data_IF_267450054171
#
_entry.id   IF_267450054171
#
_cell.length_a   1.000
_cell.length_b   1.000
_cell.length_c   1.000
_cell.angle_alpha   90.00
_cell.angle_beta   90.00
_cell.angle_gamma   90.00
#
_symmetry.space_group_name_H-M   'P 1'
#
loop_
_entity.id
_entity.type
_entity.pdbx_description
1 polymer ?
#
# COMPACT_ATOMS: atom_id res chain seq x y z
N UNK A 1 -2.66 2.33 12.83
CA UNK A 1 -1.60 3.32 12.14
C UNK A 1 -0.83 4.14 12.89
N UNK A 2 0.09 4.24 12.68
CA UNK A 2 0.84 5.25 13.40
C UNK A 2 1.86 6.25 12.61
N UNK A 3 1.68 7.13 12.42
CA UNK A 3 2.62 8.21 11.67
C UNK A 3 3.95 8.89 12.42
N UNK A 4 4.99 8.57 11.86
CA UNK A 4 6.69 9.03 12.23
C UNK A 4 6.57 9.90 11.42
N UNK A 5 7.30 11.19 12.46
CA UNK A 5 7.25 12.70 11.76
C UNK A 5 8.55 12.86 12.12
N UNK A 6 9.76 13.11 11.06
CA UNK A 6 11.23 13.20 11.05
C UNK A 6 11.58 14.11 11.96
N UNK A 7 12.32 14.25 12.67
CA UNK A 7 12.35 15.29 13.78
C UNK A 7 13.71 16.15 13.13
N UNK A 8 14.33 16.05 12.01
CA UNK A 8 15.08 16.90 11.84
C UNK A 8 14.73 18.52 11.50
N UNK A 9 13.50 18.19 10.59
CA UNK A 9 13.67 19.28 10.21
C UNK A 9 12.07 20.18 10.52
N UNK A 10 11.31 20.13 11.43
CA UNK A 10 10.41 20.96 12.16
C UNK A 10 9.54 20.34 13.27
N UNK A 11 9.59 20.71 13.81
CA UNK A 11 8.72 20.88 15.54
C UNK A 11 7.41 20.83 15.39
N UNK A 12 6.67 21.61 13.87
CA UNK A 12 5.36 22.11 13.69
C UNK A 12 5.16 21.07 12.67
N UNK A 13 3.83 20.33 13.09
CA UNK A 13 3.03 19.51 12.68
C UNK A 13 2.02 20.25 11.94
N UNK A 14 1.96 21.17 10.20
CA UNK A 14 0.84 21.15 9.52
C UNK A 14 0.13 20.28 8.89
N UNK A 15 -0.79 20.06 9.10
CA UNK A 15 -1.91 19.55 8.17
C UNK A 15 -3.16 19.95 7.62
N UNK A 16 -2.50 20.14 6.32
CA UNK A 16 -3.07 20.81 5.13
C UNK A 16 -3.79 19.98 3.76
N UNK A 17 -4.69 20.52 3.78
CA UNK A 17 -5.67 19.60 3.07
C UNK A 17 -6.21 20.79 1.79
N UNK A 18 -6.02 19.71 0.44
CA UNK A 18 -6.24 21.02 -0.56
C UNK A 18 -6.79 20.06 -1.23
N UNK A 19 -8.06 20.58 -2.52
CA UNK A 19 -8.79 19.60 -3.04
C UNK A 19 -8.36 20.78 -4.63
N UNK A 20 -8.44 19.83 -5.52
CA UNK A 20 -8.73 20.59 -7.08
C UNK A 20 -9.93 19.51 -7.51
N UNK A 21 -10.88 19.38 -7.09
CA UNK A 21 -12.36 18.39 -7.26
C UNK A 21 -13.43 19.33 -6.79
N UNK A 22 -14.89 18.84 -7.64
CA UNK A 22 -16.18 19.10 -7.43
C UNK A 22 -17.12 17.98 -6.18
N UNK A 23 -16.14 16.77 -6.24
CA UNK A 23 -16.51 16.05 -5.48
C UNK A 23 -16.50 16.20 -4.10
N UNK A 24 -18.03 16.12 -3.16
CA UNK A 24 -18.21 16.00 -1.70
C UNK A 24 -16.99 15.32 -1.24
N UNK A 25 -16.12 15.47 0.20
CA UNK A 25 -15.18 15.05 0.52
C UNK A 25 -15.56 15.36 2.51
N UNK A 26 -15.33 14.05 2.67
CA UNK A 26 -15.01 14.35 4.39
C UNK A 26 -14.22 13.78 5.27
N UNK A 27 -13.54 13.97 6.45
CA UNK A 27 -12.23 13.90 6.84
C UNK A 27 -12.39 13.59 8.07
N UNK A 28 -12.00 12.63 8.73
CA UNK A 28 -12.48 12.29 10.27
C UNK A 28 -10.78 12.25 10.60
N UNK A 29 -10.12 13.22 11.37
CA UNK A 29 -8.36 13.09 11.73
C UNK A 29 -8.54 13.57 13.53
N UNK A 30 -8.05 12.15 14.00
CA UNK A 30 -7.63 12.05 15.37
C UNK A 30 -5.76 12.11 15.10
N UNK A 31 -5.66 13.14 15.72
CA UNK A 31 -3.67 13.47 16.47
C UNK A 31 -3.61 12.87 17.62
N UNK A 32 -2.65 12.18 17.56
CA UNK A 32 -2.49 11.87 18.77
C UNK A 32 -0.47 11.60 19.22
N UNK A 33 -0.11 12.65 19.88
CA UNK A 33 1.01 12.04 20.42
C UNK A 33 1.23 10.55 20.88
N UNK A 34 2.20 9.98 20.74
CA UNK A 34 3.13 9.06 21.72
C UNK A 34 4.13 9.24 22.81
N UNK A 35 4.44 8.87 24.08
CA UNK A 35 5.58 8.98 24.20
C UNK A 35 6.31 8.31 24.50
N UNK A 36 5.78 6.84 23.77
CA UNK A 36 6.97 5.97 23.37
C UNK A 36 7.12 5.66 21.51
N UNK A 37 8.31 5.68 21.12
CA UNK A 37 8.09 5.51 19.91
C UNK A 37 7.89 3.79 19.51
N UNK A 38 6.97 3.94 18.62
CA UNK A 38 6.38 2.54 18.47
C UNK A 38 6.85 2.41 17.05
N UNK A 39 6.45 2.95 15.98
CA UNK A 39 7.10 2.80 14.46
C UNK A 39 8.86 3.12 14.34
N UNK A 40 9.44 2.33 13.61
CA UNK A 40 10.75 2.77 13.08
C UNK A 40 10.49 3.59 12.01
N UNK A 41 11.58 4.56 12.31
CA UNK A 41 11.63 5.86 11.50
C UNK A 41 11.79 5.14 10.01
N UNK A 42 10.70 6.53 9.07
CA UNK A 42 10.19 6.61 7.80
C UNK A 42 9.42 5.06 8.03
N UNK A 43 8.66 4.57 8.60
CA UNK A 43 7.70 3.61 8.54
C UNK A 43 6.41 4.54 8.45
N UNK A 44 5.39 5.52 7.49
CA UNK A 44 4.09 5.81 7.39
C UNK A 44 3.18 4.96 8.03
N UNK A 45 3.47 3.45 8.10
CA UNK A 45 2.39 2.78 8.18
C UNK A 45 3.11 1.51 9.36
N UNK A 46 2.44 0.87 10.30
CA UNK A 46 3.56 0.21 10.62
C UNK A 46 2.46 -0.74 11.66
N UNK A 47 2.87 -2.10 11.52
CA UNK A 47 2.42 -3.56 11.10
C UNK A 47 2.76 -4.18 12.57
N UNK A 48 2.06 -4.24 13.45
CA UNK A 48 2.89 -5.29 15.09
C UNK A 48 2.36 -6.81 15.06
N UNK A 49 1.36 -7.22 14.02
CA UNK A 49 0.66 -8.65 14.02
C UNK A 49 1.55 -9.45 13.87
N UNK A 50 1.03 -10.50 13.54
CA UNK A 50 1.63 -11.82 13.34
C UNK A 50 0.81 -12.38 12.36
N UNK A 51 -0.37 -11.29 11.68
CA UNK A 51 -1.02 -11.14 10.70
C UNK A 51 -2.25 -10.14 10.17
N UNK A 52 -2.59 -9.90 9.41
CA UNK A 52 -3.06 -8.55 9.10
C UNK A 52 -3.45 -8.29 7.68
N UNK A 53 -4.37 -6.64 7.21
CA UNK A 53 -4.59 -6.19 6.58
C UNK A 53 -3.69 -4.97 6.46
N UNK A 54 -3.28 -5.37 5.57
CA UNK A 54 -2.75 -3.84 4.51
C UNK A 54 -3.62 -3.60 4.06
N UNK A 55 -3.84 -1.39 3.91
CA UNK A 55 -4.30 -0.93 2.81
C UNK A 55 -3.58 0.51 2.85
N UNK A 56 -4.32 0.53 1.64
CA UNK A 56 -3.59 2.28 1.45
C UNK A 56 -4.29 3.30 2.32
N UNK A 57 -3.54 4.48 2.21
CA UNK A 57 -4.39 5.57 3.03
C UNK A 57 -5.40 5.58 1.60
N UNK A 58 -6.72 6.40 2.50
CA UNK A 58 -7.89 6.64 1.26
C UNK A 58 -8.96 5.27 1.27
N UNK A 59 -8.24 3.97 1.38
CA UNK A 59 -8.93 2.92 0.99
C UNK A 59 -10.41 2.47 1.33
N UNK A 60 -10.87 3.29 2.64
CA UNK A 60 -11.92 2.74 3.40
C UNK A 60 -13.53 3.32 2.24
N UNK A 61 -14.33 2.09 1.97
CA UNK A 61 -15.78 2.53 0.98
C UNK A 61 -16.20 2.98 2.05
N UNK A 62 -16.33 2.99 3.55
CA UNK A 62 -17.43 3.31 4.85
C UNK A 62 -17.32 4.79 4.70
N UNK A 63 -17.66 5.46 4.76
CA UNK A 63 -18.19 7.28 5.71
C UNK A 63 -19.22 7.43 5.89
N UNK A 64 -19.91 7.56 6.92
CA UNK A 64 -21.29 7.87 7.76
C UNK A 64 -21.68 9.78 6.93
N UNK A 65 -19.95 10.60 6.70
CA UNK A 65 -20.95 11.74 5.70
C UNK A 65 -20.73 11.87 4.36
N UNK A 66 -20.07 10.44 3.61
CA UNK A 66 -19.54 10.29 2.24
C UNK A 66 -20.73 8.95 1.67
N UNK A 67 -21.99 9.05 1.52
CA UNK A 67 -22.61 7.77 1.11
C UNK A 67 -22.45 7.09 -0.15
N UNK A 68 -21.37 8.11 -1.32
CA UNK A 68 -21.22 7.51 -2.64
C UNK A 68 -19.49 7.33 -2.58
N UNK A 69 -18.66 6.99 -1.98
CA UNK A 69 -17.08 7.07 -1.89
C UNK A 69 -16.81 5.80 -2.75
N UNK A 70 -15.92 6.04 -3.75
CA UNK A 70 -14.57 5.12 -4.11
C UNK A 70 -13.49 5.16 -3.33
N UNK A 71 -13.44 4.03 -2.86
CA UNK A 71 -11.94 3.17 -2.34
C UNK A 71 -10.89 3.76 -3.39
N UNK A 72 -9.95 3.99 -2.89
CA UNK A 72 -8.44 4.50 -3.82
C UNK A 72 -7.51 4.81 -3.21
N UNK A 73 -6.27 4.87 -3.34
CA UNK A 73 -4.88 5.77 -2.95
C UNK A 73 -4.72 7.06 -2.74
N UNK A 74 -4.06 7.65 -2.29
CA UNK A 74 -3.97 9.04 -2.44
C UNK A 74 -2.52 9.04 -3.86
N UNK A 75 -2.32 9.95 -4.34
CA UNK A 75 -1.76 10.57 -6.10
C UNK A 75 -0.45 11.25 -4.82
N UNK A 76 0.45 10.68 -5.82
CA UNK A 76 2.13 11.17 -5.33
C UNK A 76 2.09 10.95 -3.45
N UNK A 77 1.77 9.94 -3.34
CA UNK A 77 1.62 9.07 -1.87
C UNK A 77 3.08 8.50 -1.91
N UNK A 78 4.64 8.76 -1.54
CA UNK A 78 5.39 8.18 -1.52
C UNK A 78 5.59 7.32 0.05
N UNK A 79 5.57 5.88 0.08
CA UNK A 79 5.93 5.62 1.32
C UNK A 79 5.96 4.16 1.88
N UNK A 80 7.05 4.06 3.27
CA UNK A 80 6.89 2.57 3.60
C UNK A 80 5.81 2.08 4.99
N UNK A 81 5.30 0.78 4.09
CA UNK A 81 4.72 -0.14 5.63
C UNK A 81 5.70 -0.98 5.83
N UNK A 82 5.67 -0.64 7.27
CA UNK A 82 6.86 -1.72 7.93
C UNK A 82 6.06 -2.72 8.71
N UNK A 83 6.44 -3.65 8.60
CA UNK A 83 5.83 -5.47 9.57
C UNK A 83 7.02 -5.60 10.65
N UNK A 84 6.45 -5.52 11.52
CA UNK A 84 7.53 -5.97 13.02
C UNK A 84 7.72 -7.85 12.72
N UNK A 85 8.87 -7.87 12.71
CA UNK A 85 9.34 -9.46 12.87
C UNK A 85 8.82 -10.04 14.13
N UNK A 86 8.81 -10.96 13.64
CA UNK A 86 8.48 -11.98 14.91
C UNK A 86 8.78 -13.11 15.31
N UNK A 87 9.99 -13.66 16.56
CA UNK A 87 10.33 -14.76 16.62
C UNK A 87 10.16 -15.47 16.43
N UNK A 88 10.37 -16.64 15.25
CA UNK A 88 9.90 -17.90 14.95
C UNK A 88 9.29 -17.46 13.64
N UNK A 89 9.42 -16.91 13.30
CA UNK A 89 8.39 -16.45 11.83
C UNK A 89 9.54 -15.96 10.54
N UNK A 90 10.13 -16.46 9.29
CA UNK A 90 11.18 -16.84 8.77
C UNK A 90 10.67 -15.92 7.37
N UNK A 91 9.56 -15.41 7.17
CA UNK A 91 8.98 -14.48 6.18
C UNK A 91 7.94 -13.87 6.16
N UNK A 92 7.13 -13.38 5.52
CA UNK A 92 5.78 -12.44 5.50
C UNK A 92 5.63 -12.64 3.75
N UNK A 93 4.07 -12.95 4.40
CA UNK A 93 3.69 -13.44 2.76
C UNK A 93 2.75 -12.34 2.50
N UNK A 94 2.09 -12.26 1.00
CA UNK A 94 1.29 -10.87 1.29
C UNK A 94 0.36 -11.54 -0.22
N UNK A 95 -1.16 -11.73 0.37
CA UNK A 95 -2.01 -11.68 -0.51
C UNK A 95 -3.04 -10.94 -1.08
N UNK A 96 -3.78 -10.64 -1.59
CA UNK A 96 -4.81 -9.87 -2.26
C UNK A 96 -6.29 -10.54 -1.73
N UNK A 97 -5.89 -12.49 -1.96
CA UNK A 97 -7.29 -13.17 -1.56
C UNK A 97 -7.32 -13.54 0.14
N UNK A 98 -8.30 -13.06 0.60
CA UNK A 98 -8.70 -13.03 2.00
C UNK A 98 -8.81 -14.48 2.50
N UNK A 99 -7.77 -14.92 3.36
CA UNK A 99 -7.64 -15.87 3.80
C UNK A 99 -8.82 -16.60 4.21
N UNK A 100 -9.78 -16.02 4.74
CA UNK A 100 -11.33 -16.75 5.88
C UNK A 100 -12.12 -17.00 4.98
N UNK A 101 -12.12 -16.54 3.79
CA UNK A 101 -13.22 -16.92 2.89
C UNK A 101 -12.96 -17.18 0.77
N UNK A 102 -12.00 -17.34 1.00
CA UNK A 102 -11.07 -16.81 -0.56
C UNK A 102 -11.27 -15.99 -1.46
N UNK A 103 -11.61 -14.80 -0.93
CA UNK A 103 -12.42 -13.52 -2.20
C UNK A 103 -11.41 -12.66 -2.17
N UNK A 104 -11.41 -12.81 -3.67
CA UNK A 104 -10.14 -11.61 -3.65
C UNK A 104 -10.46 -10.24 -3.43
N UNK A 105 -9.78 -9.40 -2.76
CA UNK A 105 -9.34 -8.04 -2.35
C UNK A 105 -9.34 -6.96 -3.84
N UNK A 106 -9.92 -6.27 -3.67
CA UNK A 106 -9.41 -5.47 -5.04
C UNK A 106 -8.43 -4.84 -4.63
N UNK A 107 -7.25 -5.00 -5.78
CA UNK A 107 -5.91 -4.16 -5.99
C UNK A 107 -5.53 -4.34 -7.31
N UNK A 108 -5.39 -2.28 -6.90
CA UNK A 108 -5.70 -1.98 -8.71
C UNK A 108 -4.20 -0.45 -8.10
N UNK A 109 -3.22 -0.63 -8.86
CA UNK A 109 -2.46 0.10 -9.30
C UNK A 109 -1.96 0.49 -10.88
N UNK A 110 -2.13 1.48 -11.40
CA UNK A 110 -2.32 1.68 -12.70
C UNK A 110 -1.16 2.77 -13.48
N UNK A 111 -0.81 2.15 -14.09
CA UNK A 111 0.49 2.66 -14.69
C UNK A 111 -0.17 3.09 -16.43
N UNK A 112 -0.20 4.34 -17.22
CA UNK A 112 -0.88 4.99 -18.27
C UNK A 112 0.72 5.56 -19.04
N UNK A 113 0.69 4.64 -20.26
CA UNK A 113 1.45 5.26 -21.33
C UNK A 113 0.91 6.90 -21.77
N UNK A 114 2.10 7.76 -22.37
CA UNK A 114 1.98 9.07 -23.23
C UNK A 114 0.74 9.04 -24.28
N UNK A 115 0.56 7.83 -25.03
CA UNK A 115 -0.74 7.75 -25.54
C UNK A 115 -2.00 7.54 -24.84
N UNK A 116 -2.27 7.41 -23.74
CA UNK A 116 -3.12 7.21 -22.41
C UNK A 116 -4.04 5.66 -22.83
N UNK A 117 -2.69 4.63 -23.65
CA UNK A 117 -2.97 3.48 -23.08
C UNK A 117 -2.64 2.71 -22.02
N UNK A 118 -3.07 1.80 -21.28
CA UNK A 118 -2.41 1.07 -20.00
C UNK A 118 -0.91 0.39 -20.62
N UNK A 119 -0.20 0.75 -19.21
CA UNK A 119 0.47 -0.33 -19.45
C UNK A 119 0.84 -1.76 -19.22
N UNK A 120 -0.44 -2.22 -18.56
CA UNK A 120 -0.72 -3.23 -18.12
C UNK A 120 -2.12 -3.62 -18.21
N UNK A 121 -2.06 -4.85 -19.56
CA UNK A 121 -3.44 -5.34 -20.06
C UNK A 121 -4.35 -5.43 -18.33
N UNK A 122 -5.73 -5.35 -18.54
CA UNK A 122 -6.42 -5.37 -17.73
C UNK A 122 -6.57 -7.07 -17.35
N UNK A 123 -7.12 -6.66 -15.42
CA UNK A 123 -7.13 -8.22 -14.70
C UNK A 123 -5.69 -8.96 -14.94
N UNK A 124 -4.48 -8.22 -15.36
CA UNK A 124 -3.42 -8.76 -15.24
C UNK A 124 -2.36 -8.28 -14.17
N UNK A 125 -1.52 -8.45 -13.58
CA UNK A 125 -0.57 -8.35 -13.07
C UNK A 125 0.66 -7.34 -13.71
N UNK A 126 1.23 -6.33 -13.22
CA UNK A 126 2.50 -5.40 -13.95
C UNK A 126 3.49 -5.84 -13.00
N UNK A 127 4.87 -6.41 -13.65
CA UNK A 127 6.08 -6.78 -12.51
C UNK A 127 6.93 -5.71 -14.10
N UNK A 128 8.27 -5.53 -12.89
CA UNK A 128 9.02 -4.88 -13.04
C UNK A 128 8.37 -2.97 -13.40
N UNK A 129 10.05 -2.68 -13.95
CA UNK A 129 10.46 -0.97 -13.96
C UNK A 129 9.46 -0.64 -15.23
N UNK A 130 9.46 -1.16 -16.37
CA UNK A 130 8.76 -1.26 -17.44
C UNK A 130 6.77 -0.92 -17.49
N UNK A 131 6.54 -2.30 -16.82
CA UNK A 131 5.20 -2.45 -16.57
C UNK A 131 5.01 -1.42 -15.59
N UNK A 132 5.70 -0.61 -14.45
CA UNK A 132 5.37 -0.23 -13.56
C UNK A 132 6.31 1.15 -13.11
N UNK A 133 6.01 1.90 -13.89
CA UNK A 133 7.14 3.12 -13.38
C UNK A 133 7.01 4.03 -12.49
N UNK A 134 5.54 4.43 -12.38
CA UNK A 134 5.42 5.47 -11.86
C UNK A 134 4.18 4.72 -10.44
N UNK A 135 3.25 4.34 -10.64
CA UNK A 135 2.59 3.38 -9.36
C UNK A 135 2.94 1.93 -9.12
N UNK A 136 3.46 2.08 -8.03
CA UNK A 136 3.62 0.64 -7.72
C UNK A 136 3.88 0.26 -6.28
N UNK A 137 3.78 -0.67 -5.74
CA UNK A 137 4.32 -1.15 -4.57
C UNK A 137 5.66 -2.12 -4.51
N UNK A 138 6.85 -2.04 -4.29
CA UNK A 138 7.79 -2.76 -3.88
C UNK A 138 7.65 -3.63 -3.07
N UNK A 139 8.01 -5.00 -3.01
CA UNK A 139 8.42 -5.93 -2.34
C UNK A 139 9.30 -6.58 -2.42
N UNK A 140 10.26 -6.70 -1.90
CA UNK A 140 11.43 -7.47 -1.86
C UNK A 140 12.67 -6.91 -3.29
N UNK A 141 12.42 -5.97 -3.73
CA UNK A 141 12.97 -4.88 -4.21
C UNK A 141 11.79 -5.30 -5.77
N UNK A 142 10.76 -5.92 -5.93
CA UNK A 142 10.04 -5.92 -7.23
C UNK A 142 9.11 -5.26 -7.12
N UNK A 143 8.86 -4.34 -8.29
CA UNK A 143 8.02 -3.11 -8.14
C UNK A 143 6.77 -4.38 -8.77
N UNK A 144 5.29 -4.03 -8.51
CA UNK A 144 3.98 -4.46 -8.58
C UNK A 144 3.31 -3.43 -9.16
N UNK A 145 2.50 -3.21 -9.65
CA UNK A 145 1.20 -2.81 -9.91
C UNK A 145 0.18 -3.84 -11.00
N UNK A 146 -0.79 -2.94 -11.67
CA UNK A 146 -1.88 -3.95 -12.08
C UNK A 146 -3.34 -3.86 -10.99
N UNK A 147 -3.58 -5.41 -11.88
CA UNK A 147 -4.99 -5.64 -11.34
C UNK A 147 -5.17 -6.64 -10.80
N UNK A 148 -3.96 -7.83 -10.45
CA UNK A 148 -3.58 -9.09 -9.60
C UNK A 148 -2.39 -8.41 -9.01
N UNK A 149 -1.78 -9.48 -8.04
CA UNK A 149 -1.06 -9.32 -7.16
C UNK A 149 0.10 -10.57 -7.69
N UNK A 150 0.99 -10.48 -8.01
CA UNK A 150 1.64 -11.27 -8.89
C UNK A 150 3.33 -11.47 -9.06
N UNK A 151 4.38 -11.94 -8.47
CA UNK A 151 5.35 -11.78 -8.55
C UNK A 151 5.85 -12.39 -10.09
N UNK A 152 5.58 -13.01 -10.26
CA UNK A 152 5.82 -14.10 -11.29
C UNK A 152 6.83 -15.26 -10.77
N UNK A 153 6.98 -15.53 -9.40
CA UNK A 153 8.01 -16.12 -8.38
C UNK A 153 7.58 -17.65 -8.64
N UNK A 154 6.22 -18.02 -7.92
CA UNK A 154 5.72 -19.35 -8.19
C UNK A 154 4.85 -19.74 -9.60
N UNK A 155 4.56 -18.47 -10.31
CA UNK A 155 3.22 -18.85 -11.32
C UNK A 155 3.85 -17.80 -12.40
N UNK A 156 3.64 -17.49 -13.88
CA UNK A 156 4.00 -16.85 -14.41
C UNK A 156 3.50 -16.15 -15.06
N UNK A 157 1.73 -16.95 -15.21
CA UNK A 157 0.92 -16.59 -15.51
C UNK A 157 -0.06 -14.82 -14.96
N UNK A 158 0.06 -13.94 -15.72
CA UNK A 158 -0.12 -12.46 -14.59
C UNK A 158 -1.44 -12.52 -14.73
N UNK A 159 -2.22 -13.15 -14.92
CA UNK A 159 -3.96 -13.14 -15.00
C UNK A 159 -4.28 -13.66 -13.81
N UNK A 160 -3.25 -14.55 -12.85
CA UNK A 160 -3.76 -15.05 -11.71
C UNK A 160 -2.96 -14.49 -10.40
N UNK A 161 -4.03 -14.27 -9.21
CA UNK A 161 -3.60 -13.90 -8.06
C UNK A 161 -2.50 -14.91 -8.00
N UNK A 162 -1.02 -14.31 -6.83
CA UNK A 162 -0.32 -15.09 -6.29
C UNK A 162 0.47 -14.66 -5.01
N UNK A 163 0.46 -15.33 -4.33
CA UNK A 163 0.77 -14.35 -3.06
C UNK A 163 2.66 -14.36 -2.68
N UNK A 164 3.21 -13.42 -2.58
CA UNK A 164 4.53 -12.73 -2.56
C UNK A 164 4.92 -12.54 -1.18
N UNK A 165 6.21 -13.64 -1.79
CA UNK A 165 7.03 -13.80 -0.17
C UNK A 165 8.27 -12.77 -0.03
N UNK A 166 8.12 -11.61 1.46
CA UNK A 166 9.42 -11.45 1.42
C UNK A 166 10.28 -11.94 2.63
N UNK A 167 11.36 -12.10 2.16
CA UNK A 167 12.29 -13.07 3.22
C UNK A 167 13.64 -12.39 3.54
N UNK A 168 13.87 -11.53 2.47
CA UNK A 168 15.12 -10.60 3.22
C UNK A 168 15.20 -10.12 4.54
N UNK A 169 16.94 -10.61 4.95
CA UNK A 169 17.66 -9.92 6.41
C UNK A 169 17.54 -8.26 6.47
N UNK A 170 16.05 -7.76 6.46
CA UNK A 170 16.31 -6.20 6.52
C UNK A 170 14.75 -5.74 7.45
N UNK A 171 15.08 -4.47 7.66
CA UNK A 171 13.45 -3.98 7.88
C UNK A 171 12.52 -4.38 6.24
N UNK A 172 11.30 -4.72 6.76
CA UNK A 172 10.59 -5.19 5.94
C UNK A 172 9.44 -3.84 5.44
N UNK A 173 9.90 -3.09 4.44
CA UNK A 173 9.81 -2.11 3.90
C UNK A 173 8.83 -2.28 2.58
N UNK A 174 7.64 -1.64 2.25
CA UNK A 174 6.57 -2.20 1.28
C UNK A 174 6.66 -1.00 0.95
N UNK A 175 7.47 -0.05 -0.15
CA UNK A 175 7.45 1.11 -0.88
C UNK A 175 5.86 1.22 -1.39
N UNK A 176 5.56 2.10 -1.60
CA UNK A 176 3.83 2.73 -2.00
C UNK A 176 4.11 4.03 -2.71
#
# INVERSE_FOLDING_TARGET
MYLDIDRAYSHSLYLSTVFNSKQPRAFLVKITQLTTIRAPAGCLQFHEGVSGVLKSFNYDNGSVLVTNRKASYFNNLNYAICIRRHKMFCNVVITNTDAANGRENTFQLVNIAKDGSSLVPPDQAGIEVFSCPDDFIAIDFVRLCGERLNDGSLVTDASINQPVTYGSAGPIVIAV
#
